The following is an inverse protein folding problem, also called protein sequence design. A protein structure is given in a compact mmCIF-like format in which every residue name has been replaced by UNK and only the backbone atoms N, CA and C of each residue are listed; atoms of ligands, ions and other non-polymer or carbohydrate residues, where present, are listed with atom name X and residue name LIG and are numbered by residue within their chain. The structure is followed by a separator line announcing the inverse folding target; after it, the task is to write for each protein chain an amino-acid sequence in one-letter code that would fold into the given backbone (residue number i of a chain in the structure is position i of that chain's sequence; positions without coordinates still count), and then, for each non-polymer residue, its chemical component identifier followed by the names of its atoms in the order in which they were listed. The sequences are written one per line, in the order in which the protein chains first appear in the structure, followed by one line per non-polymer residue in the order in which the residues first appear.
data_IF_570900407187
#
_entry.id   IF_570900407187
#
_cell.length_a   1.000
_cell.length_b   1.000
_cell.length_c   1.000
_cell.angle_alpha   90.00
_cell.angle_beta   90.00
_cell.angle_gamma   90.00
#
_symmetry.space_group_name_H-M   'P 1'
#
loop_
_entity.id
_entity.type
_entity.pdbx_description
1 polymer ?
#
# COMPACT_ATOMS: atom_id res chain seq x y z
N UNK A 1 -12.62 65.70 27.94
CA UNK A 1 -13.51 64.44 28.39
C UNK A 1 -14.53 64.49 26.82
N UNK A 2 -15.14 63.62 26.78
CA UNK A 2 -14.27 62.26 25.79
C UNK A 2 -15.00 61.85 24.23
N UNK A 3 -14.23 61.32 23.78
CA UNK A 3 -14.86 61.20 22.53
C UNK A 3 -13.49 60.15 21.13
N UNK A 4 -12.90 58.56 22.36
CA UNK A 4 -12.16 57.60 21.44
C UNK A 4 -13.34 56.52 20.75
N UNK A 5 -12.66 56.31 19.79
CA UNK A 5 -12.71 55.38 18.88
C UNK A 5 -11.93 55.47 17.63
N UNK A 6 -10.74 54.68 18.02
CA UNK A 6 -10.57 53.31 17.86
C UNK A 6 -11.19 52.99 16.81
N UNK A 7 -10.48 53.25 15.55
CA UNK A 7 -10.38 52.11 14.66
C UNK A 7 -9.14 51.37 13.75
N UNK A 8 -8.72 50.74 14.80
CA UNK A 8 -7.61 49.61 14.70
C UNK A 8 -8.26 48.25 13.62
N UNK A 9 -8.42 48.73 12.66
CA UNK A 9 -8.84 47.62 11.76
C UNK A 9 -7.75 46.72 11.17
N UNK A 10 -7.40 45.98 12.51
CA UNK A 10 -6.39 45.12 12.74
C UNK A 10 -6.68 44.08 11.33
N UNK A 11 -5.83 44.48 10.35
CA UNK A 11 -5.12 43.43 9.22
C UNK A 11 -4.55 42.42 9.85
N UNK A 12 -5.33 41.33 9.88
CA UNK A 12 -5.06 39.93 10.39
C UNK A 12 -4.10 39.90 9.80
N UNK A 13 -2.82 39.21 9.90
CA UNK A 13 -1.73 38.45 8.98
C UNK A 13 -2.00 37.40 8.84
N UNK A 14 -2.50 37.18 7.39
CA UNK A 14 -2.87 35.85 7.05
C UNK A 14 -1.46 35.32 7.16
N UNK A 15 -2.32 34.43 8.85
CA UNK A 15 -1.32 33.78 9.74
C UNK A 15 -0.69 32.74 8.83
N UNK A 16 0.10 32.89 8.18
CA UNK A 16 1.00 31.91 6.88
C UNK A 16 1.37 30.35 7.90
N UNK A 17 0.88 29.43 6.76
CA UNK A 17 1.06 28.29 7.76
C UNK A 17 2.67 28.13 7.96
N UNK A 18 3.49 28.05 8.92
CA UNK A 18 4.79 27.96 9.12
C UNK A 18 5.37 26.77 8.02
N UNK A 19 6.59 27.26 7.91
CA UNK A 19 7.54 26.46 6.49
C UNK A 19 7.45 25.43 6.96
N UNK A 20 7.75 24.51 8.11
CA UNK A 20 8.25 23.43 8.48
C UNK A 20 6.79 22.38 8.36
N UNK A 21 5.86 22.82 8.70
CA UNK A 21 4.52 22.07 8.21
C UNK A 21 3.84 22.04 6.89
N UNK A 22 4.44 23.09 6.33
CA UNK A 22 4.37 23.45 4.67
C UNK A 22 4.72 22.42 4.03
N UNK A 23 6.08 21.73 4.27
CA UNK A 23 6.68 21.10 3.80
C UNK A 23 6.50 19.90 4.30
N UNK A 24 6.43 19.23 5.14
CA UNK A 24 5.77 18.06 5.95
C UNK A 24 4.69 17.70 5.30
N UNK A 25 3.50 18.87 4.76
CA UNK A 25 2.29 18.27 4.07
C UNK A 25 2.33 18.34 2.55
N UNK A 26 3.85 18.93 1.92
CA UNK A 26 4.03 19.07 0.83
C UNK A 26 4.46 17.59 0.14
N UNK A 27 5.32 17.05 1.50
CA UNK A 27 6.21 15.81 1.30
C UNK A 27 5.04 14.56 1.50
N UNK A 28 3.90 14.74 2.30
CA UNK A 28 2.86 13.68 2.46
C UNK A 28 2.25 13.85 1.51
N UNK A 29 1.97 15.03 0.67
CA UNK A 29 1.04 14.90 -0.39
C UNK A 29 1.74 14.38 -1.71
N UNK A 30 3.17 14.86 -2.21
CA UNK A 30 3.69 14.60 -3.16
C UNK A 30 4.00 12.67 -3.00
N UNK A 31 4.32 12.36 -2.26
CA UNK A 31 4.85 11.01 -1.88
C UNK A 31 3.93 9.96 -1.36
N UNK A 32 2.77 10.54 -0.76
CA UNK A 32 2.05 9.55 0.59
C UNK A 32 2.38 9.20 1.37
N UNK A 33 3.95 9.14 2.02
CA UNK A 33 4.59 8.61 2.68
C UNK A 33 5.83 9.20 3.05
N UNK A 34 6.92 9.07 4.33
CA UNK A 34 7.53 9.35 4.71
C UNK A 34 8.39 8.34 5.43
N UNK A 35 9.44 8.05 6.14
CA UNK A 35 10.44 7.05 6.30
C UNK A 35 11.09 7.95 7.47
N UNK A 36 11.55 8.08 8.63
CA UNK A 36 12.53 8.20 9.58
C UNK A 36 14.00 8.38 8.84
N UNK A 37 14.33 6.95 8.66
CA UNK A 37 15.23 7.13 8.15
C UNK A 37 16.22 7.86 6.62
N UNK A 38 15.18 8.10 5.99
CA UNK A 38 15.53 9.11 5.11
C UNK A 38 15.54 10.45 5.30
N UNK A 39 14.70 11.27 5.75
CA UNK A 39 13.85 12.41 5.99
C UNK A 39 14.12 12.44 7.70
N UNK A 40 14.68 11.95 8.76
CA UNK A 40 14.53 12.44 10.40
C UNK A 40 13.58 13.55 10.35
N UNK A 41 14.13 14.70 10.02
CA UNK A 41 14.08 15.83 10.55
C UNK A 41 12.26 15.91 10.48
N UNK A 42 12.20 16.09 9.35
CA UNK A 42 10.72 15.94 8.60
C UNK A 42 9.94 14.84 9.34
N UNK A 43 9.98 13.51 9.52
CA UNK A 43 9.35 13.03 10.34
C UNK A 43 9.14 13.45 11.99
N UNK A 44 9.83 13.92 12.56
CA UNK A 44 9.73 14.50 13.71
C UNK A 44 8.88 15.67 13.74
N UNK A 45 8.89 16.34 12.74
CA UNK A 45 7.84 17.54 12.52
C UNK A 45 6.45 16.58 13.05
N UNK A 46 6.58 16.39 12.00
CA UNK A 46 5.23 15.00 11.75
C UNK A 46 4.90 14.57 12.73
N UNK A 47 5.34 13.83 13.57
CA UNK A 47 5.21 13.40 14.96
C UNK A 47 4.84 14.19 16.09
N UNK A 48 5.58 15.33 15.98
CA UNK A 48 5.47 16.03 17.10
C UNK A 48 3.98 16.85 16.87
N UNK A 49 4.14 17.63 15.45
CA UNK A 49 3.28 18.34 15.42
C UNK A 49 1.26 17.89 14.45
N UNK A 50 1.45 16.64 14.46
CA UNK A 50 0.25 15.37 13.72
C UNK A 50 -1.11 16.02 13.69
N UNK A 51 -1.46 17.06 15.21
CA UNK A 51 -2.74 17.77 15.27
C UNK A 51 -2.81 18.67 13.91
N UNK A 52 -1.61 19.78 14.30
CA UNK A 52 -1.82 20.92 13.43
C UNK A 52 -1.40 20.54 12.26
N UNK A 53 -0.81 18.80 11.52
CA UNK A 53 -0.63 18.40 10.30
C UNK A 53 -1.98 18.45 9.82
N UNK A 54 -2.89 17.52 11.04
CA UNK A 54 -4.42 16.73 9.92
C UNK A 54 -5.59 17.89 10.25
N UNK A 55 -5.36 18.57 11.05
CA UNK A 55 -5.89 20.76 10.49
C UNK A 55 -5.83 21.04 9.28
N UNK A 56 -4.63 21.00 8.43
CA UNK A 56 -4.24 21.00 7.23
C UNK A 56 -4.56 20.20 5.89
N UNK A 57 -4.65 19.30 6.51
CA UNK A 57 -5.04 18.02 5.90
C UNK A 57 -6.76 17.34 5.59
N UNK A 58 -7.31 18.27 6.89
CA UNK A 58 -9.25 18.47 6.80
C UNK A 58 -9.41 18.79 5.69
N UNK A 59 -9.26 19.51 4.83
CA UNK A 59 -10.35 20.44 3.82
C UNK A 59 -9.66 19.59 2.58
N UNK A 60 -9.00 18.39 2.22
CA UNK A 60 -8.40 17.65 1.39
C UNK A 60 -8.97 16.39 1.81
N UNK A 61 -9.90 15.77 3.09
CA UNK A 61 -10.51 14.92 3.25
C UNK A 61 -9.10 13.73 3.52
N UNK A 62 -7.87 14.14 4.23
CA UNK A 62 -6.78 13.80 4.47
C UNK A 62 -6.53 13.74 5.76
N UNK A 63 -5.95 12.00 6.92
CA UNK A 63 -5.20 12.65 7.88
C UNK A 63 -3.70 12.09 7.36
N UNK A 64 -2.68 12.45 8.66
CA UNK A 64 -1.14 12.16 8.30
C UNK A 64 -1.25 10.99 10.00
N UNK A 65 -1.00 9.77 9.48
CA UNK A 65 -1.10 8.38 10.58
C UNK A 65 1.08 8.50 10.87
N UNK A 66 1.11 8.15 11.94
CA UNK A 66 2.01 7.93 12.29
C UNK A 66 2.64 6.80 13.22
N UNK A 67 3.79 5.52 12.48
CA UNK A 67 4.28 4.65 13.27
C UNK A 67 5.63 4.99 13.98
N UNK A 68 5.57 4.92 14.69
CA UNK A 68 6.82 5.20 15.38
C UNK A 68 7.80 4.00 15.96
N UNK A 69 7.16 3.24 15.96
CA UNK A 69 7.67 1.94 16.15
C UNK A 69 8.78 1.50 14.76
N UNK A 70 8.30 1.61 13.70
CA UNK A 70 8.50 0.98 12.49
C UNK A 70 8.85 2.90 11.52
N UNK A 71 9.33 4.10 12.49
CA UNK A 71 9.58 5.12 11.75
C UNK A 71 8.92 5.70 10.65
N UNK A 72 7.56 5.66 10.19
CA UNK A 72 6.89 5.77 9.15
C UNK A 72 5.71 7.18 9.42
N UNK A 73 5.77 7.71 8.37
CA UNK A 73 4.30 8.56 8.97
C UNK A 73 3.73 7.98 7.22
N UNK A 74 2.57 8.53 6.87
CA UNK A 74 1.80 8.51 5.78
C UNK A 74 0.45 8.93 5.75
N UNK A 75 0.04 9.78 4.46
CA UNK A 75 -1.34 10.36 4.11
C UNK A 75 -2.42 9.24 4.34
N UNK A 76 -3.43 9.42 4.82
CA UNK A 76 -4.94 8.12 4.74
C UNK A 76 -5.88 9.35 4.53
N UNK A 77 -6.78 8.55 4.24
CA UNK A 77 -8.23 9.54 3.94
C UNK A 77 -8.99 9.18 5.81
N UNK A 78 -9.62 10.36 5.67
CA UNK A 78 -10.78 10.53 6.83
C UNK A 78 -11.64 9.30 6.90
N UNK A 79 -12.22 8.31 7.56
CA UNK A 79 -12.97 7.33 7.68
C UNK A 79 -14.07 7.91 7.43
N UNK A 80 -14.35 8.89 8.14
CA UNK A 80 -16.10 9.50 7.82
C UNK A 80 -16.45 9.84 5.99
N UNK A 81 -15.94 10.02 5.10
CA UNK A 81 -15.49 10.07 4.06
C UNK A 81 -15.71 9.26 3.14
N UNK A 82 -15.54 7.62 3.66
CA UNK A 82 -15.34 6.23 3.05
C UNK A 82 -16.89 5.70 3.22
N UNK A 83 -17.94 6.52 3.53
CA UNK A 83 -19.34 5.93 4.15
C UNK A 83 -20.70 6.28 2.87
N UNK A 84 -20.33 7.28 2.17
CA UNK A 84 -21.73 7.34 1.61
C UNK A 84 -21.87 7.12 -0.69
N UNK A 85 -20.87 6.89 -1.14
CA UNK A 85 -20.67 6.39 -2.21
C UNK A 85 -19.88 5.35 -2.59
N UNK A 86 -18.72 5.39 -1.12
CA UNK A 86 -18.10 3.63 -1.82
C UNK A 86 -18.30 2.67 -2.45
N UNK A 87 -19.83 2.26 -2.88
CA UNK A 87 -19.69 0.60 -3.17
C UNK A 87 -18.77 0.19 -4.17
N UNK A 88 -17.42 0.12 -4.12
CA UNK A 88 -16.82 -0.31 -5.32
C UNK A 88 -15.09 0.00 -5.72
N UNK A 89 -14.54 0.63 -5.03
CA UNK A 89 -13.52 -0.08 -4.61
C UNK A 89 -12.64 0.45 -3.31
N UNK A 90 -12.57 -1.15 -2.85
CA UNK A 90 -11.78 -1.49 -1.58
C UNK A 90 -10.19 -1.18 -1.28
N UNK A 91 -9.81 -0.40 -2.35
CA UNK A 91 -8.42 -0.46 -2.38
C UNK A 91 -8.44 0.79 -2.77
N UNK A 92 -9.05 1.85 -2.56
CA UNK A 92 -9.00 3.68 -2.64
C UNK A 92 -8.45 4.27 -1.50
N UNK A 93 -7.31 4.87 -1.48
CA UNK A 93 -6.72 5.87 -0.56
C UNK A 93 -6.83 7.20 -1.82
N UNK A 94 -7.13 7.87 -1.98
CA UNK A 94 -7.25 9.18 -3.04
C UNK A 94 -6.12 9.65 -3.31
N UNK A 95 -5.07 9.72 -2.10
CA UNK A 95 -3.55 10.16 -2.33
C UNK A 95 -2.63 9.07 -2.74
N UNK A 96 -3.26 7.78 -2.85
CA UNK A 96 -2.13 6.68 -2.80
C UNK A 96 -2.81 5.88 -4.09
N UNK A 97 -2.92 6.31 -5.44
CA UNK A 97 -3.00 5.84 -6.60
C UNK A 97 -3.65 4.70 -7.37
N UNK A 98 -4.58 5.20 -7.85
CA UNK A 98 -6.04 4.91 -8.76
C UNK A 98 -5.52 3.51 -9.06
N UNK A 99 -4.40 2.75 -8.82
CA UNK A 99 -4.22 1.44 -10.13
C UNK A 99 -4.47 0.29 -9.59
N UNK A 100 -5.30 -0.21 -10.20
CA UNK A 100 -6.03 -1.83 -9.22
C UNK A 100 -5.02 -2.79 -9.65
N UNK A 101 -4.58 -3.19 -8.17
CA UNK A 101 -3.61 -4.44 -8.35
C UNK A 101 -3.92 -5.49 -9.10
N UNK A 102 -3.19 -5.98 -10.12
CA UNK A 102 -3.28 -7.50 -10.71
C UNK A 102 -3.35 -8.62 -9.17
N UNK A 103 -3.77 -9.83 -9.51
CA UNK A 103 -3.37 -11.29 -9.02
C UNK A 103 -1.89 -11.23 -8.95
N UNK A 104 -1.19 -11.30 -9.40
CA UNK A 104 0.03 -10.89 -9.41
C UNK A 104 0.77 -9.88 -8.87
N UNK A 105 0.27 -9.05 -8.66
CA UNK A 105 0.67 -7.88 -7.86
C UNK A 105 0.49 -8.12 -6.30
N UNK A 106 -0.84 -8.35 -6.33
CA UNK A 106 -1.32 -8.94 -4.94
C UNK A 106 -0.47 -10.17 -4.31
N UNK A 107 -0.56 -11.03 -5.26
CA UNK A 107 0.59 -12.02 -4.69
C UNK A 107 2.36 -11.66 -4.29
N UNK A 108 2.66 -10.84 -5.37
CA UNK A 108 3.87 -10.61 -4.46
C UNK A 108 3.86 -10.05 -3.34
N UNK A 109 2.77 -8.79 -2.76
CA UNK A 109 2.75 -8.14 -2.16
C UNK A 109 2.25 -9.07 -0.80
N UNK A 110 1.80 -10.19 -0.91
CA UNK A 110 1.38 -11.26 0.39
C UNK A 110 2.74 -11.91 0.49
N UNK A 111 3.84 -12.41 -0.27
CA UNK A 111 4.90 -13.12 0.14
C UNK A 111 5.82 -11.87 0.95
N UNK A 112 5.92 -10.69 0.03
CA UNK A 112 6.81 -10.06 0.54
C UNK A 112 6.20 -9.61 2.24
N UNK A 113 4.70 -8.93 2.64
CA UNK A 113 4.61 -9.12 3.74
C UNK A 113 4.71 -10.57 4.66
N UNK A 114 4.82 -11.04 4.22
CA UNK A 114 4.82 -12.39 5.08
C UNK A 114 6.09 -12.23 5.21
N UNK A 115 7.47 -12.13 4.63
CA UNK A 115 8.91 -11.99 5.04
C UNK A 115 9.23 -10.67 5.41
N UNK A 116 8.58 -9.61 5.51
CA UNK A 116 8.56 -8.72 6.39
C UNK A 116 8.17 -8.86 7.94
N UNK A 117 6.80 -9.44 7.74
CA UNK A 117 6.73 -9.96 9.37
C UNK A 117 7.61 -10.69 9.84
N UNK A 118 8.04 -11.55 9.08
CA UNK A 118 8.80 -12.90 10.03
C UNK A 118 10.19 -12.29 10.37
N UNK A 119 10.80 -11.39 9.38
CA UNK A 119 12.23 -10.94 9.89
C UNK A 119 11.56 -9.94 10.45
N UNK A 120 11.16 -9.05 10.87
CA UNK A 120 10.24 -8.24 11.91
C UNK A 120 10.37 -9.04 13.14
N UNK A 121 9.46 -10.07 13.29
CA UNK A 121 10.19 -11.11 14.72
C UNK A 121 11.15 -11.57 14.76
N UNK A 122 12.11 -11.96 13.87
CA UNK A 122 13.26 -12.08 13.98
C UNK A 122 14.71 -11.02 14.63
N UNK A 123 14.41 -10.16 14.16
CA UNK A 123 15.45 -9.23 14.08
C UNK A 123 14.68 -7.57 14.89
N UNK A 124 13.90 -7.67 15.05
CA UNK A 124 13.08 -6.71 15.78
C UNK A 124 12.29 -5.65 14.74
N UNK A 125 11.26 -4.54 15.49
CA UNK A 125 10.93 -3.77 15.25
C UNK A 125 11.94 -2.61 14.58
N UNK A 126 11.42 -2.30 13.14
CA UNK A 126 12.48 -1.09 12.62
C UNK A 126 13.62 -1.32 11.87
N UNK A 127 13.80 -3.09 11.79
CA UNK A 127 15.14 -3.62 10.90
C UNK A 127 14.65 -3.13 9.16
N UNK A 128 15.99 -2.97 8.08
CA UNK A 128 15.72 -2.62 7.54
C UNK A 128 16.00 -4.70 6.28
N UNK A 129 14.66 -5.13 5.98
CA UNK A 129 14.38 -6.14 5.33
C UNK A 129 14.97 -5.71 3.81
N UNK A 130 15.79 -7.00 3.73
CA UNK A 130 15.80 -7.16 1.90
C UNK A 130 15.68 -8.74 1.77
N UNK A 131 15.37 -8.48 0.60
CA UNK A 131 14.97 -10.18 -0.25
C UNK A 131 15.64 -9.91 -1.67
N UNK A 132 16.00 -11.05 -1.94
CA UNK A 132 16.48 -11.54 -3.49
C UNK A 132 15.39 -11.66 -4.07
N UNK A 133 15.52 -11.19 -5.32
CA UNK A 133 14.79 -11.71 -6.61
C UNK A 133 14.21 -12.68 -6.63
N UNK A 134 15.32 -14.02 -6.67
CA UNK A 134 15.65 -15.38 -6.99
C UNK A 134 14.38 -15.92 -5.93
N UNK A 135 14.38 -15.47 -4.36
CA UNK A 135 13.83 -15.88 -3.24
C UNK A 135 12.06 -15.67 -3.79
N UNK A 136 12.02 -14.53 -4.02
CA UNK A 136 10.90 -14.40 -4.37
C UNK A 136 10.08 -15.25 -6.12
N UNK A 137 10.66 -15.25 -6.76
CA UNK A 137 10.49 -16.03 -7.59
C UNK A 137 10.82 -17.71 -7.28
N UNK A 138 11.37 -17.91 -6.56
CA UNK A 138 11.28 -19.44 -5.86
C UNK A 138 9.79 -19.52 -4.57
N UNK A 139 9.35 -18.72 -4.40
CA UNK A 139 8.01 -18.64 -3.55
C UNK A 139 6.92 -18.29 -4.25
N UNK A 140 6.97 -17.69 -5.71
CA UNK A 140 5.86 -17.48 -6.72
C UNK A 140 5.49 -18.88 -7.13
N UNK A 141 7.14 -19.65 -7.56
CA UNK A 141 6.87 -20.83 -7.88
C UNK A 141 5.24 -21.99 -7.41
N UNK A 142 5.52 -21.57 -5.91
CA UNK A 142 4.44 -22.82 -5.33
C UNK A 142 3.27 -21.91 -5.69
N UNK A 143 2.83 -20.88 -5.93
CA UNK A 143 1.85 -20.85 -6.08
C UNK A 143 1.11 -20.49 -7.42
N UNK A 144 1.92 -20.70 -8.23
CA UNK A 144 1.50 -20.24 -10.00
C UNK A 144 2.16 -21.52 -10.82
N UNK A 145 1.49 -22.33 -11.27
CA UNK A 145 1.82 -22.62 -12.79
C UNK A 145 2.94 -22.09 -13.53
N UNK A 146 4.38 -22.79 -13.80
CA UNK A 146 5.23 -22.17 -14.31
C UNK A 146 4.70 -21.80 -15.74
N UNK A 147 4.94 -20.79 -16.30
CA UNK A 147 4.64 -20.58 -17.65
C UNK A 147 5.61 -20.46 -18.76
N UNK A 148 6.23 -22.25 -18.35
CA UNK A 148 7.15 -22.86 -19.70
C UNK A 148 8.22 -21.84 -19.72
N UNK A 149 8.82 -20.58 -19.28
CA UNK A 149 9.87 -19.87 -19.65
C UNK A 149 10.26 -19.26 -18.43
N UNK A 150 11.42 -19.18 -17.62
CA UNK A 150 11.62 -18.80 -16.70
C UNK A 150 12.20 -17.41 -17.16
N UNK A 151 12.25 -16.31 -18.20
CA UNK A 151 12.92 -15.18 -18.26
C UNK A 151 11.34 -14.37 -18.49
N UNK A 152 10.34 -15.06 -19.00
CA UNK A 152 8.90 -14.63 -18.91
C UNK A 152 8.19 -14.45 -16.96
N UNK A 153 8.76 -15.41 -16.44
CA UNK A 153 8.49 -14.75 -15.15
C UNK A 153 8.94 -14.44 -14.51
N UNK A 154 10.65 -14.04 -14.62
CA UNK A 154 11.06 -13.06 -14.36
C UNK A 154 10.61 -11.69 -14.39
N UNK A 155 10.12 -11.37 -15.47
CA UNK A 155 9.98 -10.12 -16.21
C UNK A 155 8.40 -9.91 -15.92
N UNK A 156 7.85 -10.61 -15.46
CA UNK A 156 6.29 -10.37 -14.86
C UNK A 156 6.68 -9.47 -13.61
N UNK A 157 7.48 -10.65 -12.76
CA UNK A 157 7.93 -10.67 -11.26
C UNK A 157 8.40 -9.03 -11.20
N UNK A 158 9.50 -8.70 -12.27
CA UNK A 158 9.70 -7.34 -11.84
C UNK A 158 8.85 -6.30 -12.23
N UNK A 159 7.87 -6.52 -13.44
CA UNK A 159 6.87 -5.48 -13.47
C UNK A 159 5.81 -5.25 -12.55
N UNK A 160 5.66 -6.21 -11.72
CA UNK A 160 4.55 -6.34 -10.09
C UNK A 160 5.67 -5.47 -9.64
N UNK A 161 6.95 -5.74 -8.91
CA UNK A 161 7.98 -5.14 -8.08
C UNK A 161 7.96 -3.03 -9.00
N UNK A 162 8.18 -3.39 -9.53
CA UNK A 162 8.00 -1.88 -10.37
C UNK A 162 6.64 -1.06 -10.01
N UNK A 163 5.41 -1.90 -10.42
CA UNK A 163 4.35 -1.30 -9.74
C UNK A 163 4.03 -1.07 -8.41
N UNK A 164 4.23 -2.12 -7.49
CA UNK A 164 4.67 -1.56 -6.10
C UNK A 164 5.79 -1.43 -5.56
N UNK A 165 6.90 -0.45 -6.12
CA UNK A 165 7.67 0.45 -5.74
C UNK A 165 6.77 2.06 -6.15
N UNK A 166 6.23 1.57 -7.40
CA UNK A 166 5.06 3.21 -7.30
C UNK A 166 4.44 3.43 -5.99
N UNK A 167 3.78 2.03 -5.79
CA UNK A 167 3.69 2.42 -4.63
C UNK A 167 4.16 2.59 -3.33
N UNK A 168 5.53 2.34 -2.94
CA UNK A 168 6.33 2.85 -1.95
C UNK A 168 6.33 1.72 -1.20
N UNK A 169 5.93 0.42 -1.15
CA UNK A 169 6.21 -0.76 -0.59
C UNK A 169 7.60 -1.19 -0.97
N UNK A 170 8.30 -0.74 -1.51
CA UNK A 170 9.26 -1.29 -2.23
C UNK A 170 10.66 -0.22 -2.83
N UNK A 171 11.89 -0.81 -2.45
CA UNK A 171 12.97 0.22 -2.73
C UNK A 171 13.46 -0.70 -4.10
N UNK A 172 14.68 0.60 -4.58
CA UNK A 172 15.02 0.14 -6.10
C UNK A 172 16.14 -1.53 -5.70
N UNK A 173 16.07 -1.99 -7.06
CA UNK A 173 16.70 -3.01 -6.95
C UNK A 173 18.30 -2.71 -6.75
N UNK A 174 19.42 -3.46 -5.85
CA UNK A 174 20.43 -3.27 -5.63
C UNK A 174 21.06 -3.82 -7.44
N UNK A 175 22.39 -3.83 -7.69
CA UNK A 175 23.25 -4.45 -8.52
C UNK A 175 23.35 -5.92 -8.39
N UNK A 176 23.02 -6.27 -7.22
CA UNK A 176 22.94 -8.11 -7.07
C UNK A 176 21.39 -8.40 -6.78
N UNK A 177 20.39 -7.84 -7.46
CA UNK A 177 19.17 -7.96 -7.30
C UNK A 177 18.22 -8.04 -6.01
N UNK A 178 19.22 -7.35 -5.25
CA UNK A 178 18.02 -7.42 -3.62
C UNK A 178 17.36 -6.13 -3.31
N UNK A 179 16.44 -6.36 -3.01
CA UNK A 179 15.08 -5.48 -2.95
C UNK A 179 14.86 -5.06 -1.67
N UNK A 180 14.77 -4.17 -1.11
CA UNK A 180 14.63 -3.39 0.28
C UNK A 180 13.07 -3.34 0.28
N UNK A 181 12.56 -3.72 1.68
CA UNK A 181 11.07 -3.93 1.81
C UNK A 181 10.70 -3.01 2.90
N UNK A 182 9.86 -1.84 2.57
CA UNK A 182 9.52 -1.02 3.24
C UNK A 182 8.29 -1.12 4.10
N UNK A 183 8.56 -0.36 5.58
CA UNK A 183 7.38 -0.90 6.12
C UNK A 183 6.10 0.12 6.09
N UNK A 184 5.78 0.53 5.22
CA UNK A 184 4.72 0.67 4.64
C UNK A 184 3.68 -0.42 4.14
N UNK A 185 4.67 -1.81 3.66
CA UNK A 185 3.96 -2.86 3.30
C UNK A 185 2.60 -3.32 4.50
N UNK A 186 3.15 -3.17 5.37
CA UNK A 186 1.94 -3.47 7.14
C UNK A 186 0.96 -2.71 6.86
N UNK A 187 0.65 -1.51 6.63
CA UNK A 187 -0.57 -0.53 6.90
C UNK A 187 -1.65 -0.50 5.28
N UNK A 188 -0.41 -1.22 4.25
CA UNK A 188 -1.52 -1.35 2.50
C UNK A 188 -2.01 -2.61 2.36
N UNK A 189 -1.64 -4.09 3.95
CA UNK A 189 -2.00 -4.92 3.36
C UNK A 189 -3.60 -5.04 4.74
N UNK A 190 -4.30 -4.19 4.90
CA UNK A 190 -5.14 -4.77 5.96
C UNK A 190 -5.65 -5.91 5.81
N UNK A 191 -5.67 -6.62 7.02
CA UNK A 191 -6.15 -7.64 7.00
C UNK A 191 -7.48 -8.15 6.11
N UNK A 192 -8.34 -7.40 6.24
CA UNK A 192 -9.85 -7.67 5.61
C UNK A 192 -9.39 -7.49 4.01
N UNK A 193 -8.77 -6.72 2.95
CA UNK A 193 -8.40 -6.87 1.85
C UNK A 193 -8.03 -7.86 1.64
N UNK A 194 -6.78 -8.52 2.34
CA UNK A 194 -5.81 -10.07 1.93
C UNK A 194 -6.72 -10.97 2.31
N UNK A 195 -7.83 -11.13 3.14
CA UNK A 195 -9.08 -12.16 3.65
C UNK A 195 -10.16 -12.05 2.40
N UNK A 196 -10.35 -10.87 1.42
CA UNK A 196 -11.04 -10.65 0.85
C UNK A 196 -10.87 -11.48 -0.65
N UNK A 197 -9.53 -10.57 -0.76
CA UNK A 197 -8.67 -11.40 -2.03
C UNK A 197 -8.32 -13.15 -1.33
N UNK A 198 -7.99 -13.82 -0.29
CA UNK A 198 -8.28 -14.89 -0.74
C UNK A 198 -9.26 -15.72 -0.69
N UNK A 199 -10.50 -14.73 -0.28
CA UNK A 199 -11.86 -15.28 -0.60
C UNK A 199 -12.05 -15.39 -2.54
N UNK A 200 -12.14 -14.43 -3.00
CA UNK A 200 -11.40 -14.52 -4.06
C UNK A 200 -11.04 -15.29 -5.26
N UNK A 201 -9.69 -15.19 -4.35
CA UNK A 201 -9.06 -16.72 -4.94
C UNK A 201 -9.36 -17.79 -4.72
N UNK A 202 -10.30 -18.29 -3.40
CA UNK A 202 -10.93 -19.61 -3.50
C UNK A 202 -11.92 -19.77 -4.10
N UNK A 203 -12.64 -18.73 -4.65
CA UNK A 203 -13.97 -18.39 -5.35
C UNK A 203 -13.36 -19.09 -6.81
N UNK A 204 -12.24 -18.35 -7.19
CA UNK A 204 -11.96 -19.03 -8.38
C UNK A 204 -11.17 -20.14 -8.89
N UNK A 205 -10.48 -20.79 -8.05
CA UNK A 205 -10.27 -21.98 -8.07
C UNK A 205 -11.72 -23.05 -8.21
N UNK A 206 -12.47 -22.80 -6.56
CA UNK A 206 -13.72 -23.55 -6.75
C UNK A 206 -14.91 -23.37 -7.96
N UNK A 207 -14.48 -22.07 -8.92
CA UNK A 207 -15.04 -21.86 -10.15
C UNK A 207 -14.46 -22.83 -11.39
N UNK A 208 -12.65 -22.85 -11.33
CA UNK A 208 -12.03 -23.82 -12.02
C UNK A 208 -12.86 -24.98 -12.21
N UNK A 209 -12.74 -25.39 -10.72
CA UNK A 209 -12.75 -26.87 -10.70
C UNK A 209 -14.17 -27.40 -10.99
N UNK A 210 -15.07 -26.53 -10.83
CA UNK A 210 -16.92 -26.69 -11.17
C UNK A 210 -17.04 -26.51 -13.08
N UNK A 211 -15.83 -25.74 -13.22
CA UNK A 211 -16.08 -25.95 -15.09
C UNK A 211 -15.31 -26.96 -15.98
N UNK A 212 -15.22 -27.87 -15.17
CA UNK A 212 -14.18 -29.11 -15.74
C UNK A 212 -15.07 -30.67 -15.68
N UNK A 213 -16.28 -30.56 -15.04
CA UNK A 213 -17.51 -31.56 -14.86
C UNK A 213 -18.28 -31.32 -16.05
N UNK A 214 -18.48 -30.60 -16.83
CA UNK A 214 -19.69 -30.92 -18.29
C UNK A 214 -19.04 -31.26 -18.90
N UNK A 215 -17.94 -32.12 -19.63
CA UNK A 215 -17.89 -32.78 -20.48
C UNK A 215 -17.26 -34.78 -20.20
N UNK A 216 -18.01 -35.26 -19.89
CA UNK A 216 -18.15 -36.27 -19.89
C UNK A 216 -19.07 -37.12 -19.61
N UNK A 217 -20.21 -37.63 -20.57
CA UNK A 217 -21.45 -38.46 -20.00
C UNK A 217 -21.97 -38.41 -21.07
N UNK A 218 -22.17 -39.31 -21.94
CA UNK A 218 -23.31 -39.48 -22.97
C UNK A 218 -22.20 -40.48 -23.99
N UNK A 219 -21.57 -41.32 -23.95
CA UNK A 219 -21.32 -42.41 -24.78
C UNK A 219 -21.13 -44.10 -24.15
N UNK A 220 -22.45 -44.78 -23.65
CA UNK A 220 -22.83 -45.74 -23.12
C UNK A 220 -24.17 -46.11 -23.40
N UNK A 221 -24.75 -47.62 -24.14
CA UNK A 221 -24.36 -48.72 -24.28
C UNK A 221 -25.56 -49.38 -25.75
N UNK A 222 -25.07 -50.24 -26.28
CA UNK A 222 -25.29 -51.18 -27.22
C UNK A 222 -26.86 -51.89 -27.32
N UNK A 223 -27.60 -52.29 -28.47
CA UNK A 223 -28.21 -53.24 -28.38
C UNK A 223 -29.53 -53.20 -28.98
N UNK A 224 -30.51 -53.10 -29.96
CA UNK A 224 -31.21 -54.72 -29.96
C UNK A 224 -30.73 -54.80 -32.14
N UNK A 225 -30.92 -56.44 -32.08
CA UNK A 225 -31.42 -57.36 -33.14
C UNK A 225 -32.89 -57.08 -33.72
#
# INVERSE_FOLDING_TARGET
MPGALAQDSLEKPLLRTPLTLRRAVQELLKHGWLEHGTKPRLFKTIATETVRINQLLEPLDLEAKVDELRGLAFASVLPDFLNDDAEQDEWAHPLMFRQRLTLEHSLVLAILRREFIQQEQQGGVGVAVRMAVDDLLLQLDTFIDRSGSDMQDRKRVLTALEALRKHGVVSELDAQDYIGIRPMIVHLANPENLQALLQHLKNLSAQASSAGQSTDDGDDTAQEA
#
